data_IF_388671226033
#
_entry.id   IF_388671226033
#
_cell.length_a   1.000
_cell.length_b   1.000
_cell.length_c   1.000
_cell.angle_alpha   90.00
_cell.angle_beta   90.00
_cell.angle_gamma   90.00
#
_symmetry.space_group_name_H-M   'P 1'
#
loop_
_entity.id
_entity.type
_entity.pdbx_description
1 polymer ?
#
# COMPACT_ATOMS: atom_id res chain seq x y z
N UNK A 1 -8.53 8.31 -2.47
CA UNK A 1 -9.17 6.64 -2.81
C UNK A 1 -10.14 6.80 -3.69
N UNK A 2 -10.18 6.23 -4.71
CA UNK A 2 -11.04 6.03 -5.92
C UNK A 2 -10.77 4.78 -6.57
N UNK A 3 -11.87 4.53 -7.31
CA UNK A 3 -12.14 3.34 -8.27
C UNK A 3 -12.73 3.06 -9.15
N UNK A 4 -12.85 2.19 -10.16
CA UNK A 4 -14.01 2.27 -10.83
C UNK A 4 -14.76 0.75 -10.96
N UNK A 5 -15.59 0.25 -11.82
CA UNK A 5 -16.22 -1.05 -12.13
C UNK A 5 -16.21 -1.47 -13.42
N UNK A 6 -15.66 -2.25 -13.92
CA UNK A 6 -15.84 -2.78 -15.50
C UNK A 6 -15.72 -4.14 -15.42
N UNK A 7 -16.73 -4.45 -16.45
CA UNK A 7 -17.37 -5.70 -16.30
C UNK A 7 -17.12 -6.87 -15.08
N UNK A 8 -17.79 -5.89 -13.97
CA UNK A 8 -17.78 -6.76 -12.44
C UNK A 8 -16.02 -6.49 -11.86
N UNK A 9 -15.20 -6.38 -12.09
CA UNK A 9 -13.87 -6.25 -11.89
C UNK A 9 -13.33 -5.04 -11.33
N UNK A 10 -13.39 -4.41 -10.04
CA UNK A 10 -12.79 -3.82 -9.34
C UNK A 10 -11.36 -3.09 -9.33
N UNK A 11 -11.38 -1.50 -10.16
CA UNK A 11 -9.69 -0.99 -9.55
C UNK A 11 -9.82 0.17 -8.44
N UNK A 12 -8.87 0.23 -7.57
CA UNK A 12 -8.63 0.62 -6.19
C UNK A 12 -7.08 1.60 -6.10
N UNK A 13 -7.43 2.93 -5.86
CA UNK A 13 -6.05 3.49 -6.04
C UNK A 13 -6.27 5.11 -4.80
N UNK A 14 -5.27 5.38 -4.40
CA UNK A 14 -5.10 6.21 -3.40
C UNK A 14 -3.94 6.94 -3.85
N UNK A 15 -3.87 8.20 -3.77
CA UNK A 15 -3.33 8.99 -3.93
C UNK A 15 -3.30 10.47 -2.71
N UNK A 16 -2.16 11.01 -2.14
CA UNK A 16 -2.35 12.10 -1.17
C UNK A 16 -1.84 13.43 -1.77
N UNK A 17 -2.46 14.54 -2.12
CA UNK A 17 -2.17 15.76 -2.86
C UNK A 17 -2.12 16.52 -1.74
N UNK A 18 -0.89 17.79 -1.54
CA UNK A 18 -1.27 18.64 -0.96
C UNK A 18 -1.25 19.97 -1.68
N UNK A 19 -2.61 21.13 -1.06
CA UNK A 19 -2.57 22.24 -1.40
C UNK A 19 -2.18 23.27 -1.17
N UNK A 20 -1.13 23.44 -1.78
CA UNK A 20 0.07 24.94 -1.30
C UNK A 20 0.67 23.60 -0.76
N UNK A 21 1.80 24.65 0.32
CA UNK A 21 2.87 23.97 1.01
C UNK A 21 2.46 23.44 2.20
N UNK A 22 3.01 22.01 2.19
CA UNK A 22 2.27 21.23 3.80
C UNK A 22 3.79 22.01 4.48
N UNK A 23 3.29 21.46 5.97
CA UNK A 23 4.07 21.36 7.08
C UNK A 23 5.39 19.99 7.31
N UNK A 24 6.52 20.77 7.74
CA UNK A 24 7.50 19.73 7.65
C UNK A 24 7.09 18.20 8.14
N UNK A 25 6.32 18.30 9.18
CA UNK A 25 5.86 16.71 9.70
C UNK A 25 4.75 16.19 8.41
N UNK A 26 4.15 16.70 7.36
CA UNK A 26 3.45 16.15 6.37
C UNK A 26 4.31 15.70 5.25
N UNK A 27 5.91 16.81 5.14
CA UNK A 27 6.43 16.40 4.47
C UNK A 27 7.49 14.92 4.98
N UNK A 28 7.73 14.61 5.78
CA UNK A 28 8.39 13.80 6.28
C UNK A 28 7.49 12.53 6.48
N UNK A 29 5.89 12.63 7.36
CA UNK A 29 5.07 11.44 6.48
C UNK A 29 5.02 10.75 5.14
N UNK A 30 4.67 11.91 4.55
CA UNK A 30 5.12 11.64 2.77
C UNK A 30 6.18 10.83 2.17
N UNK A 31 7.28 10.97 2.37
CA UNK A 31 8.52 10.41 2.32
C UNK A 31 8.72 8.84 2.95
N UNK A 32 7.84 8.79 4.11
CA UNK A 32 7.84 7.91 4.65
C UNK A 32 7.18 6.54 3.93
N UNK A 33 5.79 7.21 3.90
CA UNK A 33 5.03 6.48 3.52
C UNK A 33 4.94 5.85 1.73
N UNK A 34 5.98 7.17 1.46
CA UNK A 34 6.72 6.64 -0.33
C UNK A 34 7.63 5.38 -0.01
N UNK A 35 8.31 5.62 0.69
CA UNK A 35 9.75 4.99 0.67
C UNK A 35 8.81 3.42 1.03
N UNK A 36 7.94 3.71 2.26
CA UNK A 36 7.09 1.82 3.14
C UNK A 36 6.89 1.54 1.62
N UNK A 37 6.21 2.33 0.35
CA UNK A 37 5.42 1.51 -0.68
C UNK A 37 5.99 1.08 -1.08
N UNK A 38 7.45 1.65 -1.79
CA UNK A 38 7.94 1.52 -2.54
C UNK A 38 8.78 0.11 -2.32
N UNK A 39 8.75 0.43 -1.54
CA UNK A 39 10.15 -1.29 -0.74
C UNK A 39 8.83 -2.56 -0.52
N UNK A 40 8.11 -2.07 -0.22
CA UNK A 40 7.00 -3.57 -0.19
C UNK A 40 6.62 -3.63 -1.79
N UNK A 41 6.42 -2.74 -2.70
CA UNK A 41 6.20 -3.19 -4.06
C UNK A 41 7.43 -3.68 -4.72
N UNK A 42 8.43 -3.37 -4.86
CA UNK A 42 10.01 -4.16 -4.63
C UNK A 42 10.26 -5.43 -4.10
N UNK A 43 9.16 -5.64 -3.25
CA UNK A 43 9.38 -6.87 -1.94
C UNK A 43 8.29 -8.10 -2.71
N UNK A 44 7.62 -7.87 -3.45
CA UNK A 44 6.57 -9.06 -3.52
C UNK A 44 7.13 -9.84 -4.87
N UNK A 45 6.88 -10.73 -4.40
CA UNK A 45 7.16 -12.18 -4.72
C UNK A 45 6.09 -13.01 -4.79
N UNK A 46 6.06 -13.74 -5.96
CA UNK A 46 5.11 -15.32 -5.71
C UNK A 46 5.54 -16.24 -4.62
N UNK A 47 4.77 -16.61 -4.07
CA UNK A 47 4.68 -17.76 -3.37
C UNK A 47 5.50 -17.26 -1.68
N UNK A 48 6.06 -15.72 -1.53
CA UNK A 48 5.88 -15.39 -0.45
C UNK A 48 5.00 -15.12 0.51
N UNK A 49 4.82 -15.47 2.16
CA UNK A 49 4.41 -15.09 2.81
C UNK A 49 3.83 -13.73 3.08
N UNK A 50 2.18 -13.51 3.20
CA UNK A 50 1.78 -12.08 3.42
C UNK A 50 1.89 -11.36 4.90
N UNK A 51 2.34 -11.92 5.88
CA UNK A 51 2.98 -10.98 6.88
C UNK A 51 4.80 -10.52 6.67
N UNK A 52 5.16 -11.32 5.52
CA UNK A 52 6.40 -11.16 5.54
C UNK A 52 6.66 -9.55 4.84
N UNK A 53 5.40 -9.14 3.85
CA UNK A 53 5.17 -8.31 2.80
C UNK A 53 4.91 -7.16 3.21
N UNK A 54 3.77 -7.42 4.57
CA UNK A 54 3.49 -6.78 5.31
C UNK A 54 4.51 -5.81 6.32
N UNK A 55 5.48 -6.66 6.98
CA UNK A 55 6.66 -6.16 7.58
C UNK A 55 7.29 -5.39 6.81
N UNK A 56 7.63 -5.60 5.69
CA UNK A 56 8.32 -4.70 4.83
C UNK A 56 8.01 -3.22 5.03
N UNK A 57 6.87 -2.54 4.54
CA UNK A 57 6.30 -1.78 4.82
C UNK A 57 6.24 -0.87 6.45
N UNK A 58 5.46 -2.10 7.21
CA UNK A 58 5.23 -1.77 8.77
C UNK A 58 6.43 -1.29 9.58
N UNK A 59 7.75 -1.86 9.20
CA UNK A 59 8.40 -1.74 10.00
C UNK A 59 9.68 -0.73 9.55
N UNK A 60 9.32 -0.13 7.81
CA UNK A 60 10.09 1.41 7.97
C UNK A 60 9.39 2.18 8.46
N UNK A 61 7.75 2.27 8.84
CA UNK A 61 6.96 3.18 9.36
C UNK A 61 7.24 3.02 11.05
N UNK A 62 7.95 1.91 11.52
CA UNK A 62 8.05 1.99 12.88
C UNK A 62 9.09 2.47 13.25
N UNK A 63 10.24 2.50 12.18
CA UNK A 63 11.56 2.94 12.50
C UNK A 63 11.87 4.18 12.38
N UNK A 64 11.08 4.86 11.35
CA UNK A 64 10.56 6.22 11.49
C UNK A 64 10.04 7.01 12.66
N UNK A 65 9.38 6.07 13.44
CA UNK A 65 8.85 6.45 14.58
C UNK A 65 6.94 6.73 14.38
N UNK A 66 6.82 6.36 13.46
CA UNK A 66 5.43 6.52 13.25
C UNK A 66 4.50 5.16 13.26
N UNK A 67 4.91 4.24 13.84
CA UNK A 67 4.28 2.63 14.14
C UNK A 67 2.95 3.00 14.62
N UNK A 68 2.95 3.54 15.38
CA UNK A 68 1.22 3.73 16.09
C UNK A 68 0.37 4.18 15.18
N UNK A 69 0.72 4.76 14.30
CA UNK A 69 -0.07 5.56 13.40
C UNK A 69 -0.52 5.01 12.05
N UNK A 70 -0.08 3.30 11.99
CA UNK A 70 -0.16 3.08 10.78
C UNK A 70 -0.85 1.53 11.27
N UNK A 71 -2.54 1.77 11.47
CA UNK A 71 -3.42 0.75 11.91
C UNK A 71 -4.42 -0.49 11.52
N UNK A 72 -4.04 -0.15 10.27
CA UNK A 72 -4.44 -1.28 9.14
C UNK A 72 -3.54 -2.37 8.35
N UNK A 73 -3.83 -3.05 7.49
CA UNK A 73 -3.29 -4.08 6.69
C UNK A 73 -2.20 -3.43 5.67
N UNK A 74 -1.42 -3.80 5.29
CA UNK A 74 -0.61 -3.07 3.98
C UNK A 74 -1.69 -3.30 3.22
N UNK A 75 -2.40 -3.73 2.74
CA UNK A 75 -3.47 -4.31 1.88
C UNK A 75 -4.21 -5.31 1.79
N UNK A 76 -5.20 -5.44 0.73
CA UNK A 76 -6.25 -6.41 0.52
C UNK A 76 -6.13 -7.17 -0.75
N UNK A 77 -6.77 -7.97 -1.17
CA UNK A 77 -7.23 -8.59 -2.09
C UNK A 77 -7.92 -7.76 -2.93
N UNK A 78 -8.16 -7.71 -4.43
CA UNK A 78 -9.18 -6.93 -4.92
C UNK A 78 -9.57 -7.67 -6.65
N UNK A 79 -10.45 -7.83 -6.68
CA UNK A 79 -11.06 -8.51 -7.71
C UNK A 79 -12.73 -8.24 -8.24
N UNK A 80 -13.57 -8.98 -7.82
CA UNK A 80 -15.07 -8.69 -8.52
C UNK A 80 -15.29 -8.30 -7.13
N UNK A 81 -15.26 -7.57 -5.70
CA UNK A 81 -15.52 -7.14 -4.46
C UNK A 81 -13.92 -6.17 -4.36
N UNK A 82 -13.99 -4.97 -3.76
CA UNK A 82 -13.44 -4.34 -4.04
C UNK A 82 -12.38 -4.47 -3.00
N UNK A 83 -13.03 -5.14 -1.58
CA UNK A 83 -12.23 -5.92 -0.84
C UNK A 83 -12.26 -7.42 -0.46
N UNK A 84 -11.69 -8.37 -1.16
CA UNK A 84 -11.39 -9.53 -0.59
C UNK A 84 -10.23 -10.23 -0.59
N UNK A 85 -10.19 -11.78 -0.55
CA UNK A 85 -8.78 -12.27 -0.10
C UNK A 85 -7.73 -12.35 -1.64
N UNK A 86 -6.46 -12.50 -1.18
CA UNK A 86 -5.76 -12.26 0.12
C UNK A 86 -5.66 -11.45 1.28
N UNK A 87 -5.89 -11.56 2.32
CA UNK A 87 -5.48 -10.11 3.09
C UNK A 87 -4.09 -9.97 3.26
N UNK A 88 -3.17 -9.24 3.11
CA UNK A 88 -2.29 -8.44 3.84
C UNK A 88 -1.65 -7.73 4.76
N UNK A 89 -1.98 -8.63 5.83
CA UNK A 89 -1.79 -7.89 7.28
C UNK A 89 -0.74 -8.74 8.15
N UNK A 90 -0.57 -7.93 9.18
CA UNK A 90 0.38 -8.53 10.29
C UNK A 90 -0.14 -10.01 11.22
N UNK A 91 -0.67 -10.80 10.74
CA UNK A 91 -1.53 -11.23 11.47
C UNK A 91 -2.19 -12.13 10.41
N UNK A 92 -2.54 -13.52 10.78
CA UNK A 92 -3.31 -14.59 9.76
C UNK A 92 -2.20 -14.79 8.68
N UNK A 93 -0.99 -15.17 8.49
CA UNK A 93 -0.45 -15.06 6.88
C UNK A 93 -0.82 -16.04 6.56
N UNK A 94 -0.66 -16.01 4.70
CA UNK A 94 -1.33 -16.79 4.11
C UNK A 94 -0.06 -16.52 2.69
N UNK A 95 0.06 -17.62 1.93
CA UNK A 95 0.92 -17.92 0.76
C UNK A 95 0.02 -17.10 -0.03
N UNK A 96 0.95 -15.86 -0.64
CA UNK A 96 0.37 -15.37 -1.99
C UNK A 96 0.92 -16.10 -3.35
N UNK A 97 0.01 -16.49 -3.95
CA UNK A 97 0.14 -17.25 -5.39
C UNK A 97 0.17 -16.14 -6.75
N UNK A 98 0.82 -16.47 -7.85
CA UNK A 98 0.71 -16.44 -9.02
C UNK A 98 -0.92 -16.46 -9.26
N UNK A 99 -1.20 -15.26 -9.89
CA UNK A 99 -2.99 -14.28 -9.84
C UNK A 99 -3.60 -14.02 -8.73
N UNK A 100 -2.86 -13.72 -7.43
CA UNK A 100 -3.88 -12.63 -6.76
C UNK A 100 -3.38 -11.32 -7.16
N UNK A 101 -4.31 -10.76 -6.51
CA UNK A 101 -4.45 -8.91 -6.93
C UNK A 101 -4.76 -8.57 -5.94
N UNK A 102 -3.70 -7.98 -5.30
CA UNK A 102 -3.53 -7.20 -3.96
C UNK A 102 -3.37 -5.60 -4.26
N UNK A 103 -3.90 -4.99 -3.41
CA UNK A 103 -3.54 -3.48 -3.11
C UNK A 103 -2.14 -3.38 -2.15
N UNK A 104 -1.48 -2.59 -2.19
CA UNK A 104 -0.13 -1.96 -1.61
C UNK A 104 -0.10 -0.47 -1.03
N UNK A 105 -0.76 -0.76 0.11
CA UNK A 105 -1.52 1.11 0.90
C UNK A 105 -0.96 1.37 1.97
N UNK A 106 0.13 1.59 2.22
CA UNK A 106 0.56 2.07 3.84
C UNK A 106 0.17 3.31 3.71
N UNK A 107 -0.23 3.40 5.19
CA UNK A 107 -0.75 4.71 5.71
C UNK A 107 -0.27 5.33 7.29
N UNK A 108 -0.16 6.48 7.13
CA UNK A 108 -0.13 7.29 8.28
C UNK A 108 -0.89 8.29 8.78
N UNK A 109 -1.67 8.53 9.82
CA UNK A 109 -2.44 8.80 10.49
C UNK A 109 -2.49 9.82 11.91
N UNK A 110 -2.22 10.89 11.77
CA UNK A 110 -1.69 11.70 13.00
C UNK A 110 -3.50 11.97 13.45
N UNK A 111 -3.81 11.95 14.92
CA UNK A 111 -5.25 11.64 15.58
C UNK A 111 -5.07 13.87 15.35
N UNK A 112 -6.08 14.01 14.66
CA UNK A 112 -6.97 15.32 15.10
C UNK A 112 -5.83 16.63 14.08
N UNK A 113 -4.87 15.63 12.89
CA UNK A 113 -3.68 16.73 11.84
C UNK A 113 -4.44 16.12 10.56
N UNK A 114 -4.57 14.77 10.03
CA UNK A 114 -4.24 14.33 9.38
C UNK A 114 -3.74 12.85 8.46
N UNK A 115 -3.66 12.36 7.20
CA UNK A 115 -2.63 11.51 7.46
C UNK A 115 -2.19 11.33 5.52
N UNK A 116 -1.32 10.28 5.53
CA UNK A 116 -0.92 10.16 4.04
C UNK A 116 -1.09 8.56 3.76
N UNK A 117 -1.83 8.71 2.80
CA UNK A 117 -1.80 6.93 2.09
C UNK A 117 -1.33 6.97 0.55
N UNK A 118 -0.25 6.04 -0.15
CA UNK A 118 -0.29 5.78 -1.16
C UNK A 118 -1.01 4.09 -1.27
N UNK A 119 -0.89 4.16 -2.78
CA UNK A 119 -1.86 2.62 -3.08
C UNK A 119 -1.47 2.54 -4.18
N UNK A 120 -1.18 1.51 -4.52
CA UNK A 120 -1.13 0.48 -6.13
C UNK A 120 -1.80 -0.38 -5.79
N UNK A 121 -2.38 -1.18 -7.46
CA UNK A 121 -2.62 -2.94 -7.23
C UNK A 121 -1.40 -3.43 -8.10
N UNK A 122 -1.60 -4.41 -7.30
CA UNK A 122 -0.28 -5.62 -8.21
C UNK A 122 -0.85 -6.84 -8.32
N UNK A 123 -0.57 -7.03 -9.74
CA UNK A 123 -0.51 -8.53 -10.30
C UNK A 123 0.45 -9.19 -9.73
N UNK A 124 0.27 -10.65 -9.04
CA UNK A 124 1.23 -11.89 -8.71
C UNK A 124 1.45 -12.32 -10.01
N UNK A 125 2.42 -12.42 -10.91
CA UNK A 125 2.55 -13.42 -11.72
C UNK A 125 3.53 -14.50 -11.20
N UNK A 126 4.15 -15.24 -12.03
CA UNK A 126 4.54 -16.77 -12.31
C UNK A 126 6.38 -16.32 -11.91
N UNK A 127 6.51 -14.93 -12.19
CA UNK A 127 8.09 -14.35 -12.51
C UNK A 127 8.39 -13.19 -11.40
N UNK A 128 7.17 -12.72 -10.75
CA UNK A 128 6.70 -11.30 -10.31
C UNK A 128 5.91 -10.52 -10.15
N UNK A 129 5.88 -9.37 -9.41
CA UNK A 129 4.94 -8.44 -9.44
C UNK A 129 5.08 -7.30 -10.84
N UNK A 130 3.25 -7.48 -11.29
CA UNK A 130 3.12 -6.20 -12.27
C UNK A 130 1.81 -5.64 -11.67
N UNK A 131 2.62 -3.95 -11.80
CA UNK A 131 1.62 -3.35 -10.69
C UNK A 131 0.81 -2.56 -12.01
N UNK A 132 -0.71 -2.57 -11.30
CA UNK A 132 -1.86 -2.75 -12.57
C UNK A 132 -1.80 -0.77 -12.71
N UNK A 133 -1.56 -0.33 -11.40
CA UNK A 133 -1.77 1.42 -11.50
C UNK A 133 -0.46 1.77 -11.32
N UNK A 134 0.15 3.43 -11.92
CA UNK A 134 1.09 3.39 -12.07
C UNK A 134 1.17 5.06 -11.78
N UNK A 135 1.58 5.51 -10.74
CA UNK A 135 1.62 7.18 -10.26
C UNK A 135 3.31 7.25 -10.20
N UNK A 136 3.74 7.63 -11.62
CA UNK A 136 5.49 8.47 -11.55
C UNK A 136 4.94 10.11 -10.93
N UNK A 137 4.31 10.36 -10.79
CA UNK A 137 4.53 11.76 -9.98
C UNK A 137 4.11 11.13 -9.07
N UNK A 138 5.37 11.51 -7.93
CA UNK A 138 5.10 12.27 -6.34
C UNK A 138 5.27 13.60 -5.98
N UNK A 139 4.82 13.78 -5.27
CA UNK A 139 5.03 14.91 -4.61
C UNK A 139 6.29 14.82 -4.00
N UNK A 140 7.28 15.51 -4.92
CA UNK A 140 9.17 15.72 -4.80
C UNK A 140 8.61 17.41 -3.80
N UNK A 141 8.77 17.06 -2.54
CA UNK A 141 8.25 17.55 -1.37
C UNK A 141 10.50 17.98 -0.85
#
# INVERSE_FOLDING_TARGET
DAGVRLNGYCSDITRTVFLGHPDSEFVDIYRTVRKAQLEALKSVKPHMQSVDLDFTARNLIKEAGYGDYFGHSLGHGVGLATHEGPRVGPRNSVTLKPGNVITIEPGIYIPGKGGVRLEEMVWITETGPEILTVCNHFYDL
#
